data_IF_262861899730
#
_entry.id   IF_262861899730
#
_cell.length_a   1.000
_cell.length_b   1.000
_cell.length_c   1.000
_cell.angle_alpha   90.00
_cell.angle_beta   90.00
_cell.angle_gamma   90.00
#
_symmetry.space_group_name_H-M   'P 1'
#
loop_
_entity.id
_entity.type
_entity.pdbx_description
1 polymer ?
#
# COMPACT_ATOMS: atom_id res chain seq x y z
N UNK A 1 -7.73 40.42 19.38
CA UNK A 1 -7.88 39.06 19.59
C UNK A 1 -8.68 38.69 18.49
N UNK A 2 -7.74 38.10 17.43
CA UNK A 2 -8.94 37.74 16.60
C UNK A 2 -8.95 35.81 16.74
N UNK A 3 -9.90 35.48 16.07
CA UNK A 3 -10.67 34.45 16.85
C UNK A 3 -10.35 32.93 15.90
N UNK A 4 -9.83 32.20 16.87
CA UNK A 4 -9.56 30.88 16.32
C UNK A 4 -10.69 29.93 15.65
N UNK A 5 -10.03 29.96 14.01
CA UNK A 5 -10.75 29.37 13.18
C UNK A 5 -10.54 27.62 13.21
N UNK A 6 -11.39 27.09 13.61
CA UNK A 6 -10.85 25.57 13.80
C UNK A 6 -10.27 24.57 12.39
N UNK A 7 -9.23 23.48 13.18
CA UNK A 7 -8.81 22.71 12.60
C UNK A 7 -9.78 21.40 11.45
N UNK A 8 -11.19 21.47 11.67
CA UNK A 8 -12.12 20.70 11.14
C UNK A 8 -12.64 21.15 9.93
N UNK A 9 -12.31 22.22 9.32
CA UNK A 9 -12.61 22.41 7.95
C UNK A 9 -11.73 22.19 6.83
N UNK A 10 -10.56 21.15 6.73
CA UNK A 10 -9.48 21.10 5.97
C UNK A 10 -9.62 19.80 5.19
N UNK A 11 -10.68 18.68 6.09
CA UNK A 11 -10.81 17.35 4.70
C UNK A 11 -11.93 17.61 4.12
N UNK A 12 -12.64 18.21 3.55
CA UNK A 12 -14.06 18.26 3.10
C UNK A 12 -13.58 18.47 1.25
N UNK A 13 -12.33 18.72 0.61
CA UNK A 13 -12.61 19.55 -0.52
C UNK A 13 -11.64 18.65 -1.61
N UNK A 14 -12.52 17.46 -1.91
CA UNK A 14 -11.65 17.22 -3.27
C UNK A 14 -12.20 15.41 -3.18
N UNK A 15 -13.55 14.94 -3.15
CA UNK A 15 -13.90 14.35 -3.83
C UNK A 15 -15.25 14.05 -4.81
N UNK A 16 -14.01 14.60 -5.96
CA UNK A 16 -15.38 14.39 -7.04
C UNK A 16 -14.30 14.63 -8.36
N UNK A 17 -15.03 13.42 -8.97
CA UNK A 17 -15.23 12.76 -10.36
C UNK A 17 -15.23 11.47 -10.35
N UNK A 18 -15.92 11.06 -10.15
CA UNK A 18 -17.55 10.37 -11.61
C UNK A 18 -16.73 8.45 -11.93
N UNK A 19 -17.59 7.99 -10.82
CA UNK A 19 -17.65 6.24 -11.12
C UNK A 19 -18.96 5.86 -11.62
N UNK A 20 -19.41 6.62 -12.91
CA UNK A 20 -20.34 5.77 -13.73
C UNK A 20 -20.01 5.00 -15.31
N UNK A 21 -19.98 4.12 -14.88
CA UNK A 21 -19.68 3.21 -16.17
C UNK A 21 -18.17 1.45 -16.08
N UNK A 22 -18.42 1.44 -15.10
CA UNK A 22 -17.17 0.07 -14.99
C UNK A 22 -17.83 -1.06 -14.51
N UNK A 23 -19.27 -1.66 -14.40
CA UNK A 23 -19.47 -3.10 -13.60
C UNK A 23 -19.06 -4.37 -14.42
N UNK A 24 -19.72 -3.99 -15.80
CA UNK A 24 -19.62 -4.80 -17.11
C UNK A 24 -17.82 -5.17 -17.69
N UNK A 25 -17.00 -4.14 -17.43
CA UNK A 25 -16.04 -4.74 -18.72
C UNK A 25 -14.65 -5.09 -16.66
N UNK A 26 -14.91 -4.83 -15.44
CA UNK A 26 -13.67 -4.53 -14.76
C UNK A 26 -13.75 -6.69 -14.80
N UNK A 27 -15.18 -7.19 -14.50
CA UNK A 27 -15.27 -8.68 -14.75
C UNK A 27 -14.07 -9.30 -15.27
N UNK A 28 -14.30 -8.74 -16.69
CA UNK A 28 -13.49 -9.26 -17.60
C UNK A 28 -11.66 -9.52 -17.47
N UNK A 29 -11.39 -7.94 -17.01
CA UNK A 29 -10.25 -7.12 -16.93
C UNK A 29 -9.51 -8.23 -15.49
N UNK A 30 -10.04 -8.67 -14.58
CA UNK A 30 -9.31 -8.82 -13.38
C UNK A 30 -8.88 -10.35 -13.94
N UNK A 31 -9.10 -10.74 -14.92
CA UNK A 31 -8.45 -12.32 -14.98
C UNK A 31 -7.38 -12.15 -15.96
N UNK A 32 -6.66 -11.35 -14.98
CA UNK A 32 -5.01 -11.70 -16.00
C UNK A 32 -4.56 -12.75 -15.50
N UNK A 33 -3.79 -13.70 -16.93
CA UNK A 33 -3.20 -14.77 -16.43
C UNK A 33 -2.09 -15.23 -15.74
N UNK A 34 -1.72 -14.47 -15.27
CA UNK A 34 -0.42 -14.78 -14.34
C UNK A 34 -1.02 -14.87 -13.12
N UNK A 35 -2.30 -14.86 -12.21
CA UNK A 35 -2.72 -14.66 -10.68
C UNK A 35 -3.87 -15.22 -10.57
N UNK A 36 -3.85 -16.29 -9.67
CA UNK A 36 -5.04 -16.45 -9.13
C UNK A 36 -6.06 -15.33 -8.16
N UNK A 37 -7.37 -15.50 -8.45
CA UNK A 37 -8.07 -14.66 -7.57
C UNK A 37 -9.06 -15.13 -6.42
N UNK A 38 -8.64 -15.19 -4.89
CA UNK A 38 -9.71 -15.18 -4.64
C UNK A 38 -10.00 -13.94 -3.78
N UNK A 39 -11.66 -14.32 -3.30
CA UNK A 39 -12.70 -13.18 -2.67
C UNK A 39 -12.74 -14.06 -1.37
N UNK A 40 -12.13 -13.70 -0.07
CA UNK A 40 -11.88 -14.04 0.42
C UNK A 40 -12.91 -13.47 1.72
N UNK A 41 -13.78 -14.09 2.54
CA UNK A 41 -14.40 -13.97 3.66
C UNK A 41 -13.97 -14.62 4.88
N UNK A 42 -13.73 -13.85 5.82
CA UNK A 42 -13.75 -14.62 7.00
C UNK A 42 -13.96 -13.58 7.85
N UNK A 43 -14.01 -13.86 9.37
CA UNK A 43 -15.00 -13.73 10.82
C UNK A 43 -14.59 -11.76 10.90
N UNK A 44 -15.79 -11.03 11.06
CA UNK A 44 -15.36 -9.88 11.11
C UNK A 44 -16.84 -9.46 10.98
N UNK A 45 -17.20 -7.76 10.89
CA UNK A 45 -18.14 -6.73 10.87
C UNK A 45 -17.98 -6.20 9.47
N UNK A 46 -19.22 -6.03 8.86
CA UNK A 46 -18.91 -5.43 7.50
C UNK A 46 -18.50 -3.92 7.67
N UNK A 47 -18.72 -3.05 8.82
CA UNK A 47 -18.33 -1.66 8.85
C UNK A 47 -16.59 -1.45 8.77
N UNK A 48 -15.73 -2.66 9.80
CA UNK A 48 -14.63 -2.98 10.15
C UNK A 48 -13.47 -3.73 8.79
N UNK A 49 -14.37 -4.74 8.94
CA UNK A 49 -13.72 -5.62 7.55
C UNK A 49 -13.93 -6.90 8.21
N UNK A 50 -14.53 -7.95 6.90
CA UNK A 50 -14.80 -9.34 6.80
C UNK A 50 -14.26 -9.62 5.31
N UNK A 51 -13.65 -8.79 4.19
CA UNK A 51 -13.72 -9.23 3.20
C UNK A 51 -12.11 -8.37 2.56
N UNK A 52 -11.77 -9.75 1.91
CA UNK A 52 -10.59 -9.36 0.93
C UNK A 52 -10.45 -9.59 -0.03
N UNK A 53 -9.65 -9.19 -1.22
CA UNK A 53 -9.62 -9.59 -2.57
C UNK A 53 -8.01 -10.13 -2.42
N UNK A 54 -7.94 -11.69 -2.71
CA UNK A 54 -6.33 -12.17 -2.38
C UNK A 54 -5.74 -12.13 -3.95
N UNK A 55 -4.94 -12.02 -3.97
CA UNK A 55 -3.63 -12.42 -5.66
C UNK A 55 -2.90 -12.91 -5.58
N UNK A 56 -2.52 -13.94 -6.13
CA UNK A 56 -1.64 -15.01 -5.90
C UNK A 56 -1.31 -15.37 -7.56
N UNK A 57 0.03 -15.35 -7.46
CA UNK A 57 1.03 -15.49 -8.73
C UNK A 57 0.94 -17.07 -8.95
N UNK A 58 0.92 -17.44 -9.84
CA UNK A 58 0.39 -18.42 -10.96
C UNK A 58 1.36 -19.08 -10.84
N UNK A 59 2.66 -18.38 -10.80
CA UNK A 59 4.25 -19.10 -10.95
C UNK A 59 4.47 -18.74 -10.33
N UNK A 60 4.41 -19.82 -9.08
CA UNK A 60 5.58 -19.44 -7.68
C UNK A 60 6.84 -20.48 -7.69
N UNK A 61 7.84 -20.19 -8.15
CA UNK A 61 8.94 -20.96 -8.19
C UNK A 61 9.24 -22.43 -7.22
N UNK A 62 8.05 -22.78 -6.46
CA UNK A 62 7.95 -23.37 -5.34
C UNK A 62 8.26 -23.17 -4.12
N UNK A 63 8.84 -22.00 -3.66
CA UNK A 63 9.25 -21.24 -2.38
C UNK A 63 8.07 -20.50 -1.75
N UNK A 64 7.91 -20.03 -0.57
CA UNK A 64 7.01 -19.31 -0.25
C UNK A 64 7.31 -18.19 -0.50
N UNK A 65 6.74 -17.40 -0.95
CA UNK A 65 6.13 -15.74 -1.52
C UNK A 65 5.90 -14.65 -0.19
N UNK A 66 6.48 -13.51 0.12
CA UNK A 66 5.79 -12.28 0.54
C UNK A 66 4.76 -12.02 0.18
N UNK A 67 4.30 -11.66 1.68
CA UNK A 67 2.65 -10.90 1.70
C UNK A 67 2.81 -9.93 1.54
N UNK A 68 1.85 -8.95 0.83
CA UNK A 68 2.12 -7.22 0.66
C UNK A 68 0.64 -7.16 1.15
N UNK A 69 0.18 -6.34 2.21
CA UNK A 69 -1.36 -5.94 2.42
C UNK A 69 -1.23 -4.54 2.04
N UNK A 70 -2.38 -4.60 1.23
CA UNK A 70 -2.42 -2.78 0.20
C UNK A 70 -3.80 -2.04 0.75
N UNK A 71 -3.91 -1.23 2.00
CA UNK A 71 -5.28 -0.62 1.69
C UNK A 71 -5.72 0.33 1.03
N UNK A 72 -6.70 0.91 0.89
CA UNK A 72 -7.59 1.64 0.05
C UNK A 72 -7.62 2.89 0.19
N UNK A 73 -8.15 3.64 -0.53
CA UNK A 73 -8.28 5.16 -0.60
C UNK A 73 -10.23 5.93 0.10
N UNK A 74 -9.85 6.38 0.95
CA UNK A 74 -11.35 6.94 1.31
C UNK A 74 -12.49 6.74 0.47
N UNK A 75 -12.23 6.44 -1.31
CA UNK A 75 -13.61 6.79 -2.28
C UNK A 75 -14.49 5.58 -2.23
N UNK A 76 -13.58 4.44 -1.54
CA UNK A 76 -13.87 3.07 -1.97
C UNK A 76 -14.56 2.53 -0.58
N UNK A 77 -14.66 3.36 0.16
CA UNK A 77 -15.36 2.85 1.84
C UNK A 77 -16.51 2.94 1.82
N UNK A 78 -17.38 2.75 0.87
CA UNK A 78 -19.02 3.21 0.45
C UNK A 78 -19.19 1.63 0.68
N UNK A 79 -18.87 0.79 0.07
CA UNK A 79 -18.62 -0.89 -0.46
C UNK A 79 -18.10 -1.60 -0.37
N UNK A 80 -18.26 -3.02 0.31
CA UNK A 80 -17.39 -3.56 1.05
C UNK A 80 -16.33 -4.12 -0.23
N UNK A 81 -16.99 -5.03 -0.83
CA UNK A 81 -16.74 -4.99 -2.52
C UNK A 81 -16.11 -4.90 -3.40
N UNK A 82 -16.04 -2.95 -3.53
CA UNK A 82 -15.74 -2.17 -4.03
C UNK A 82 -14.37 -1.50 -3.68
N UNK A 83 -14.24 -1.62 -2.31
CA UNK A 83 -12.88 -1.43 -1.00
C UNK A 83 -12.14 -2.62 -1.69
N UNK A 84 -12.38 -3.89 -1.17
CA UNK A 84 -11.59 -5.61 -1.13
C UNK A 84 -11.27 -5.20 -2.78
N UNK A 85 -11.63 -4.93 -4.00
CA UNK A 85 -11.57 -5.04 -5.52
C UNK A 85 -10.35 -3.17 -5.90
N UNK A 86 -10.37 -2.37 -4.64
CA UNK A 86 -10.25 -0.65 -5.81
C UNK A 86 -8.39 -1.24 -6.57
N UNK A 87 -7.65 -1.58 -5.37
CA UNK A 87 -6.80 -1.80 -6.21
C UNK A 87 -6.11 -2.24 -7.04
N UNK A 88 -6.81 -3.41 -7.67
CA UNK A 88 -7.41 -4.46 -9.02
C UNK A 88 -7.78 -3.13 -10.26
N UNK A 89 -9.10 -2.56 -9.74
CA UNK A 89 -10.05 -2.53 -10.45
C UNK A 89 -9.80 -0.60 -11.10
N UNK A 90 -8.80 -0.04 -9.66
CA UNK A 90 -9.09 1.55 -9.89
C UNK A 90 -7.97 1.98 -9.74
N UNK A 91 -6.42 0.83 -9.18
CA UNK A 91 -5.16 1.55 -8.51
C UNK A 91 -4.18 1.02 -9.40
N UNK A 92 -4.58 0.22 -10.46
CA UNK A 92 -3.75 -0.13 -11.40
C UNK A 92 -2.49 -1.58 -11.48
N UNK A 93 -3.30 -2.69 -10.17
CA UNK A 93 -2.42 -3.00 -8.89
C UNK A 93 -1.90 -4.36 -9.67
N UNK A 94 -2.71 -4.87 -10.88
CA UNK A 94 -2.16 -5.86 -12.06
C UNK A 94 -1.52 -5.45 -13.08
N UNK A 95 -2.29 -4.21 -13.50
CA UNK A 95 -1.64 -3.80 -15.06
C UNK A 95 0.21 -3.60 -14.86
N UNK A 96 0.02 -2.97 -13.42
CA UNK A 96 1.59 -2.89 -12.75
C UNK A 96 1.93 -3.71 -12.47
N UNK A 97 2.19 -4.99 -12.02
CA UNK A 97 2.54 -5.82 -11.33
C UNK A 97 2.74 -6.61 -13.14
N UNK A 98 1.91 -6.94 -13.76
CA UNK A 98 2.29 -7.59 -15.51
C UNK A 98 3.72 -6.70 -15.92
N UNK A 99 3.62 -5.52 -15.88
CA UNK A 99 4.43 -4.59 -16.07
C UNK A 99 6.16 -4.94 -15.53
N UNK A 100 6.00 -5.47 -14.16
CA UNK A 100 7.16 -5.62 -13.50
C UNK A 100 7.49 -6.77 -14.10
N UNK A 101 6.95 -7.87 -14.20
CA UNK A 101 7.15 -9.03 -14.87
C UNK A 101 7.75 -9.41 -16.79
N UNK A 102 7.30 -7.99 -16.71
CA UNK A 102 7.48 -8.19 -18.41
C UNK A 102 8.45 -6.94 -18.85
N UNK A 103 9.67 -6.87 -18.40
CA UNK A 103 10.72 -5.71 -18.67
C UNK A 103 10.96 -5.38 -20.25
N UNK A 104 10.93 -4.48 -20.90
CA UNK A 104 10.73 -3.31 -20.34
C UNK A 104 9.39 -2.59 -19.60
N UNK A 105 9.66 -2.06 -18.87
CA UNK A 105 8.66 -0.97 -18.14
C UNK A 105 8.16 -0.39 -19.11
N UNK A 106 6.92 -0.05 -19.81
CA UNK A 106 6.10 0.86 -20.54
C UNK A 106 5.69 1.83 -19.89
N UNK A 107 5.15 3.18 -20.62
CA UNK A 107 4.43 3.99 -19.27
C UNK A 107 3.05 3.82 -19.55
N UNK A 108 2.81 2.48 -19.40
CA UNK A 108 1.00 2.10 -19.01
C UNK A 108 -0.08 2.69 -19.84
N UNK A 109 0.03 3.40 -19.67
CA UNK A 109 -1.24 4.70 -20.06
C UNK A 109 -0.73 5.64 -21.39
N UNK A 110 -0.42 5.14 -22.64
CA UNK A 110 0.11 6.22 -23.44
C UNK A 110 0.05 7.87 -23.56
N UNK A 111 -0.92 8.58 -22.97
CA UNK A 111 -1.74 9.56 -22.86
C UNK A 111 -1.19 10.32 -21.64
N UNK A 112 -0.81 9.57 -20.19
CA UNK A 112 -0.65 9.77 -18.97
C UNK A 112 1.45 9.68 -19.31
N UNK A 113 2.11 11.24 -18.68
CA UNK A 113 3.79 11.28 -18.64
C UNK A 113 4.01 11.10 -17.17
N UNK A 114 3.39 10.45 -16.43
CA UNK A 114 4.13 10.68 -14.81
C UNK A 114 4.99 9.96 -14.59
N UNK A 115 5.23 8.67 -15.59
CA UNK A 115 6.13 7.47 -15.62
C UNK A 115 7.54 8.73 -16.73
N UNK A 116 8.67 9.35 -16.32
CA UNK A 116 9.27 10.06 -17.28
C UNK A 116 10.21 8.54 -17.62
N UNK A 117 10.90 8.77 -19.02
CA UNK A 117 11.55 7.92 -19.80
C UNK A 117 12.57 7.54 -19.05
N UNK A 118 13.39 8.09 -18.56
CA UNK A 118 14.60 7.93 -17.20
C UNK A 118 14.48 7.36 -16.32
N UNK A 119 13.34 7.29 -15.45
CA UNK A 119 12.60 6.82 -14.41
C UNK A 119 12.71 5.03 -14.83
N UNK A 120 11.85 5.22 -16.13
CA UNK A 120 11.13 4.08 -17.06
C UNK A 120 12.82 3.31 -17.01
N UNK A 121 13.29 4.01 -17.94
CA UNK A 121 14.73 3.60 -18.24
C UNK A 121 15.73 2.52 -16.90
N UNK A 122 15.58 3.39 -15.50
CA UNK A 122 16.34 3.00 -14.12
C UNK A 122 15.50 2.04 -14.54
N UNK A 123 14.69 1.81 -13.44
CA UNK A 123 13.69 0.47 -13.76
C UNK A 123 13.97 -1.02 -14.41
N UNK A 124 13.98 -0.83 -15.67
CA UNK A 124 14.38 -1.66 -16.60
C UNK A 124 15.91 -2.52 -16.51
N UNK A 125 16.61 -1.08 -15.86
CA UNK A 125 18.27 -1.78 -15.12
C UNK A 125 18.02 -2.33 -14.08
N UNK A 126 17.65 -1.85 -13.37
CA UNK A 126 17.13 -2.53 -11.91
C UNK A 126 16.78 -4.45 -12.23
N UNK A 127 15.30 -4.49 -13.19
CA UNK A 127 14.58 -5.11 -13.67
C UNK A 127 15.60 -6.69 -14.11
N UNK A 128 16.50 -5.79 -15.05
CA UNK A 128 17.69 -6.50 -15.40
C UNK A 128 18.52 -7.40 -14.77
N UNK A 129 18.99 -6.50 -13.59
CA UNK A 129 20.16 -7.38 -12.72
C UNK A 129 19.36 -8.04 -11.55
N UNK A 130 17.86 -7.58 -10.98
CA UNK A 130 17.14 -8.43 -10.15
C UNK A 130 15.86 -8.59 -10.91
N UNK A 131 15.32 -9.65 -11.24
CA UNK A 131 13.83 -9.86 -12.11
C UNK A 131 13.29 -9.84 -10.96
N UNK A 132 12.14 -8.60 -10.98
CA UNK A 132 10.49 -8.78 -10.03
C UNK A 132 10.39 -10.30 -9.69
N UNK A 133 10.30 -10.63 -8.39
CA UNK A 133 10.20 -11.66 -8.11
C UNK A 133 8.78 -12.28 -7.81
N UNK A 134 7.64 -11.50 -7.23
CA UNK A 134 6.53 -11.51 -7.02
C UNK A 134 5.81 -11.67 -5.28
N UNK A 135 4.94 -11.48 -5.31
CA UNK A 135 4.18 -11.23 -3.58
C UNK A 135 2.72 -11.72 -4.17
N UNK A 136 2.37 -12.43 -2.85
CA UNK A 136 0.79 -12.28 -2.85
C UNK A 136 0.24 -11.16 -2.04
N UNK A 137 -0.99 -10.42 -2.37
CA UNK A 137 -1.20 -9.28 -2.66
C UNK A 137 -2.45 -9.50 -2.39
N UNK A 138 -2.92 -8.93 -0.88
CA UNK A 138 -3.96 -8.78 0.13
C UNK A 138 -4.30 -7.88 -0.25
N UNK A 139 -5.96 -7.11 -0.16
CA UNK A 139 -6.52 -6.19 -0.60
C UNK A 139 -8.03 -6.26 -0.13
N UNK A 140 -7.46 -6.06 1.87
CA UNK A 140 -9.17 -6.17 2.49
C UNK A 140 -9.63 -4.71 2.46
N UNK A 141 -11.03 -4.64 2.33
CA UNK A 141 -11.88 -3.79 2.87
C UNK A 141 -11.11 -2.63 3.93
N UNK A 142 -10.92 -1.54 3.49
CA UNK A 142 -10.62 -0.28 4.32
C UNK A 142 -11.49 0.79 5.17
N UNK A 143 -11.44 0.38 6.45
CA UNK A 143 -12.83 0.89 6.82
C UNK A 143 -12.77 2.68 6.81
N UNK A 144 -13.85 3.40 6.68
CA UNK A 144 -13.75 4.70 7.23
C UNK A 144 -13.80 5.17 8.54
N UNK A 145 -12.61 5.10 9.70
CA UNK A 145 -12.55 5.48 11.00
C UNK A 145 -12.81 6.33 11.22
N UNK A 146 -13.12 7.22 10.51
CA UNK A 146 -13.41 8.80 10.97
C UNK A 146 -15.07 9.20 10.98
N UNK A 147 -15.53 7.77 10.60
CA UNK A 147 -17.54 7.60 11.26
C UNK A 147 -17.32 6.67 12.24
N UNK A 148 -16.13 6.22 13.21
CA UNK A 148 -16.81 5.57 14.12
C UNK A 148 -16.23 6.13 14.99
N UNK A 149 -15.83 5.36 16.45
CA UNK A 149 -14.64 5.80 17.64
C UNK A 149 -13.17 5.25 16.68
N UNK A 150 -12.75 6.11 16.28
CA UNK A 150 -11.33 6.47 15.40
C UNK A 150 -10.63 5.21 16.50
N UNK A 151 -10.27 5.74 17.79
CA UNK A 151 -9.19 5.05 18.69
C UNK A 151 -9.39 3.63 18.40
N UNK A 152 -10.60 3.30 18.87
CA UNK A 152 -10.67 1.70 19.15
C UNK A 152 -11.04 0.62 17.48
N UNK A 153 -11.83 1.82 16.32
CA UNK A 153 -12.02 1.67 15.38
C UNK A 153 -10.22 0.73 14.44
N UNK A 154 -9.42 1.71 14.83
CA UNK A 154 -8.08 1.90 14.59
C UNK A 154 -7.09 0.36 15.45
N UNK A 155 -7.75 0.37 16.81
CA UNK A 155 -7.24 -0.97 17.04
C UNK A 155 -8.00 -2.60 17.06
N UNK A 156 -8.94 -2.44 16.37
CA UNK A 156 -9.71 -3.43 16.17
C UNK A 156 -9.44 -3.79 14.68
N UNK A 157 -9.25 -2.85 13.88
CA UNK A 157 -8.73 -3.27 12.52
C UNK A 157 -7.40 -3.36 12.31
N UNK A 158 -6.43 -3.07 13.15
CA UNK A 158 -5.18 -3.63 13.46
C UNK A 158 -5.12 -5.01 14.05
N UNK A 159 -5.65 -5.66 14.87
CA UNK A 159 -6.29 -6.48 15.61
C UNK A 159 -6.77 -7.52 14.28
N UNK A 160 -7.86 -7.40 13.79
CA UNK A 160 -8.58 -8.20 12.63
C UNK A 160 -7.26 -8.37 11.71
N UNK A 161 -6.13 -7.44 11.01
CA UNK A 161 -5.87 -7.99 9.80
C UNK A 161 -4.63 -9.19 10.48
N UNK A 162 -4.35 -8.59 11.71
CA UNK A 162 -2.73 -9.72 12.29
C UNK A 162 -3.72 -11.13 12.46
N UNK A 163 -4.86 -11.14 12.87
CA UNK A 163 -5.03 -11.99 13.59
C UNK A 163 -6.17 -12.78 13.20
N UNK A 164 -7.00 -12.09 12.36
CA UNK A 164 -7.79 -13.04 11.83
C UNK A 164 -7.24 -12.82 10.07
N UNK A 165 -7.20 -12.26 9.35
CA UNK A 165 -6.98 -12.26 7.94
C UNK A 165 -5.64 -12.92 7.52
N UNK A 166 -4.57 -11.87 8.04
CA UNK A 166 -3.49 -12.92 7.66
C UNK A 166 -3.14 -14.38 7.86
N UNK A 167 -3.82 -14.79 9.04
CA UNK A 167 -3.67 -16.11 9.02
C UNK A 167 -4.41 -17.06 7.44
N UNK A 168 -5.90 -16.47 7.47
CA UNK A 168 -7.05 -17.08 6.52
C UNK A 168 -5.73 -17.05 5.25
N UNK A 169 -5.25 -16.26 4.88
CA UNK A 169 -4.48 -15.86 3.69
C UNK A 169 -3.40 -17.24 3.81
N UNK A 170 -2.85 -17.42 4.75
CA UNK A 170 -1.65 -18.12 4.90
C UNK A 170 -1.98 -19.57 4.69
N UNK A 171 -2.98 -20.26 5.24
CA UNK A 171 -3.82 -21.18 5.25
C UNK A 171 -4.35 -21.84 3.64
N UNK A 172 -4.07 -20.22 2.50
CA UNK A 172 -4.69 -20.74 1.85
C UNK A 172 -3.70 -20.24 0.11
N UNK A 173 -2.64 -19.90 0.71
CA UNK A 173 -2.03 -19.36 -0.07
C UNK A 173 0.06 -19.65 0.10
N UNK A 174 0.48 -19.54 -0.88
CA UNK A 174 1.96 -19.85 -0.90
C UNK A 174 2.87 -18.85 0.12
N UNK A 175 1.92 -18.32 1.11
CA UNK A 175 2.65 -17.07 1.69
C UNK A 175 2.92 -17.44 2.97
N UNK A 176 4.48 -16.22 2.64
CA UNK A 176 5.43 -16.78 3.65
C UNK A 176 4.75 -16.99 4.60
N UNK A 177 5.60 -16.94 6.31
CA UNK A 177 5.54 -16.90 7.35
C UNK A 177 5.75 -16.06 7.91
N UNK A 178 5.29 -15.57 9.06
CA UNK A 178 6.10 -14.30 9.94
C UNK A 178 6.29 -12.74 9.10
N UNK A 179 7.18 -11.98 9.83
CA UNK A 179 6.97 -10.82 9.99
C UNK A 179 8.08 -10.49 8.87
N UNK A 180 9.37 -10.96 8.65
CA UNK A 180 10.14 -10.81 7.89
C UNK A 180 9.64 -11.21 6.00
N UNK A 181 8.80 -12.08 6.00
CA UNK A 181 7.70 -11.71 4.47
C UNK A 181 6.46 -11.10 4.56
N UNK A 182 6.47 -10.13 5.48
CA UNK A 182 5.00 -9.59 5.16
C UNK A 182 5.53 -8.20 5.22
N UNK A 183 4.81 -7.30 4.10
CA UNK A 183 4.35 -6.07 4.09
C UNK A 183 3.31 -5.26 4.55
N UNK A 184 3.14 -3.86 4.66
CA UNK A 184 2.12 -3.59 4.87
C UNK A 184 2.03 -1.75 3.83
N UNK A 185 0.92 -1.22 3.33
CA UNK A 185 0.79 -0.25 2.75
C UNK A 185 -0.38 0.07 1.86
N UNK A 186 -0.68 1.21 1.71
CA UNK A 186 -2.20 1.93 1.35
C UNK A 186 -1.94 3.12 0.75
N UNK A 187 -3.10 3.66 0.00
CA UNK A 187 -3.41 4.68 -0.57
C UNK A 187 -3.91 5.87 0.01
N UNK A 188 -4.19 7.02 0.07
CA UNK A 188 -4.28 8.38 0.58
C UNK A 188 -4.87 7.94 2.05
N UNK A 189 -6.03 7.52 2.58
CA UNK A 189 -6.70 6.90 3.99
C UNK A 189 -5.72 5.77 4.22
N UNK A 190 -5.75 4.77 3.18
CA UNK A 190 -5.14 3.53 3.25
C UNK A 190 -3.85 3.79 3.71
N UNK A 191 -3.17 4.78 3.63
CA UNK A 191 -1.38 5.27 3.96
C UNK A 191 -1.40 5.67 5.29
N UNK A 192 -2.50 6.67 5.76
CA UNK A 192 -2.76 6.85 6.93
C UNK A 192 -3.11 5.66 7.97
N UNK A 193 -3.89 4.86 7.71
CA UNK A 193 -4.32 3.46 8.27
C UNK A 193 -2.82 2.33 8.23
N UNK A 194 -2.32 2.38 7.08
CA UNK A 194 -1.05 1.51 7.17
C UNK A 194 -0.15 1.71 8.53
N UNK A 195 0.20 3.18 8.40
CA UNK A 195 0.89 4.00 9.66
C UNK A 195 0.34 3.79 11.60
N UNK A 196 -0.95 3.85 10.97
CA UNK A 196 -1.55 3.34 12.79
C UNK A 196 -1.60 1.68 12.79
N UNK A 197 -2.15 1.27 11.54
CA UNK A 197 -1.95 -0.72 11.98
C UNK A 197 -0.37 -0.84 12.49
N UNK A 198 0.54 -0.36 11.51
CA UNK A 198 1.95 -0.69 12.15
C UNK A 198 2.60 -0.30 13.28
N UNK A 199 1.92 0.69 13.76
CA UNK A 199 1.91 1.00 15.87
C UNK A 199 1.42 0.34 16.05
N UNK A 200 0.56 -0.66 15.86
CA UNK A 200 -0.05 -0.91 16.67
C UNK A 200 0.21 -2.89 16.51
N UNK A 201 0.60 -2.98 15.73
CA UNK A 201 0.76 -4.50 15.59
C UNK A 201 2.61 -4.51 14.50
N UNK A 202 3.48 -3.70 15.12
CA UNK A 202 4.55 -3.72 14.68
C UNK A 202 5.74 -5.11 14.71
N UNK A 203 5.43 -5.98 15.37
CA UNK A 203 5.92 -7.33 15.03
C UNK A 203 5.28 -8.22 14.03
N UNK A 204 4.11 -7.35 13.06
CA UNK A 204 4.05 -8.49 12.18
C UNK A 204 4.22 -7.86 10.97
N UNK A 205 4.73 -7.05 10.76
CA UNK A 205 5.22 -6.46 9.17
C UNK A 205 6.62 -6.26 9.67
N UNK A 206 7.59 -6.10 8.36
CA UNK A 206 8.83 -6.01 8.23
C UNK A 206 9.27 -4.83 7.67
N UNK A 207 7.97 -4.49 6.60
CA UNK A 207 7.87 -3.30 5.59
C UNK A 207 6.63 -2.79 6.13
N UNK A 208 6.82 -1.27 6.06
CA UNK A 208 5.61 -0.40 6.08
C UNK A 208 5.84 0.75 5.42
N UNK A 209 4.25 1.25 4.90
CA UNK A 209 4.81 2.31 3.71
C UNK A 209 2.73 2.94 3.42
N UNK A 210 3.28 4.20 2.83
CA UNK A 210 1.82 5.08 2.24
C UNK A 210 2.32 5.43 1.08
N UNK A 211 1.14 5.66 -0.12
CA UNK A 211 1.09 6.08 -1.22
C UNK A 211 0.54 7.33 -1.64
N UNK A 212 0.70 8.71 -1.23
CA UNK A 212 -0.02 9.22 -1.03
C UNK A 212 -0.69 9.55 0.27
N UNK A 213 -0.01 9.11 1.42
CA UNK A 213 -0.81 8.96 2.45
C UNK A 213 -1.19 10.16 3.00
N UNK A 214 -2.58 10.12 3.38
CA UNK A 214 -3.56 11.12 4.01
C UNK A 214 -3.21 11.63 5.40
N UNK A 215 -2.50 12.13 5.21
CA UNK A 215 -1.17 12.81 6.34
C UNK A 215 -1.30 13.98 6.83
N UNK A 216 -1.67 14.51 7.81
CA UNK A 216 -1.65 16.40 7.92
C UNK A 216 -0.11 16.47 8.16
N UNK A 217 0.19 17.95 8.16
CA UNK A 217 1.51 19.10 8.24
C UNK A 217 1.29 18.33 9.52
N UNK A 218 2.76 18.66 10.07
CA UNK A 218 3.75 18.24 11.70
C UNK A 218 3.52 16.65 11.81
N UNK A 219 2.75 16.02 11.53
CA UNK A 219 2.12 14.67 11.99
C UNK A 219 3.11 13.62 11.83
N UNK A 220 4.25 13.90 10.48
CA UNK A 220 5.51 13.04 10.45
C UNK A 220 6.52 12.88 11.39
N UNK A 221 6.61 13.90 12.15
CA UNK A 221 7.91 14.17 13.44
C UNK A 221 6.84 12.97 14.11
N UNK A 222 5.63 12.91 14.58
CA UNK A 222 5.16 11.86 15.33
C UNK A 222 4.91 10.41 15.00
N UNK A 223 4.89 10.35 13.77
CA UNK A 223 5.79 8.79 13.45
C UNK A 223 6.89 8.58 13.19
N UNK A 224 7.36 9.17 12.87
CA UNK A 224 9.41 9.13 12.74
C UNK A 224 9.47 8.86 14.21
N UNK A 225 9.47 9.27 15.21
CA UNK A 225 9.47 8.91 16.72
C UNK A 225 9.37 7.89 16.59
N UNK A 226 7.22 7.54 16.65
CA UNK A 226 6.96 6.15 17.17
C UNK A 226 7.88 4.70 16.17
N UNK A 227 8.07 4.89 15.11
CA UNK A 227 8.87 4.09 14.21
C UNK A 227 10.15 3.97 14.65
N UNK A 228 10.59 5.16 15.21
CA UNK A 228 12.36 5.12 15.63
C UNK A 228 12.28 4.25 17.36
N UNK A 229 11.23 4.39 17.69
CA UNK A 229 11.18 3.77 19.32
C UNK A 229 10.44 1.63 18.55
N UNK A 230 9.97 1.61 17.82
CA UNK A 230 9.52 0.44 17.61
C UNK A 230 10.36 -0.05 16.48
N UNK A 231 11.68 0.67 16.10
CA UNK A 231 13.27 -0.26 15.53
C UNK A 231 13.83 -0.27 16.52
N UNK A 232 13.69 0.14 17.72
CA UNK A 232 14.83 0.08 18.59
C UNK A 232 14.32 -0.92 19.98
N UNK A 233 13.17 -1.27 19.70
CA UNK A 233 12.55 -2.16 20.79
C UNK A 233 12.56 -3.31 19.75
N UNK A 234 12.31 -3.83 18.70
CA UNK A 234 11.56 -4.79 17.82
C UNK A 234 12.92 -5.40 16.94
N UNK A 235 13.98 -4.35 16.79
CA UNK A 235 14.89 -4.26 15.53
C UNK A 235 14.41 -3.81 14.13
N UNK A 236 15.14 -4.16 13.20
CA UNK A 236 15.47 -3.54 11.92
C UNK A 236 13.44 -3.63 10.74
N UNK A 237 13.13 -2.31 10.58
CA UNK A 237 12.04 -2.14 9.64
C UNK A 237 12.58 -1.34 8.77
N UNK A 238 11.61 -1.57 7.20
CA UNK A 238 11.97 -0.78 6.22
C UNK A 238 10.75 0.06 5.73
N UNK A 239 10.95 1.47 5.53
CA UNK A 239 9.51 2.13 5.20
C UNK A 239 9.55 2.71 4.47
N UNK A 240 8.43 2.83 3.36
CA UNK A 240 8.01 3.34 2.43
C UNK A 240 7.04 4.86 2.26
N UNK A 241 7.49 5.52 1.60
CA UNK A 241 7.04 6.68 1.47
C UNK A 241 7.08 7.16 0.17
N UNK A 242 5.82 7.27 -0.95
CA UNK A 242 5.50 7.47 -1.65
C UNK A 242 4.37 9.01 -1.91
N UNK A 243 4.99 9.84 -2.73
CA UNK A 243 3.79 11.22 -3.40
C UNK A 243 4.11 11.73 -4.53
N UNK A 244 3.11 12.60 -5.02
CA UNK A 244 3.48 13.54 -6.18
C UNK A 244 3.57 14.40 -6.03
N UNK A 245 4.14 14.96 -6.94
CA UNK A 245 4.39 16.72 -6.97
C UNK A 245 3.25 17.93 -6.33
N UNK A 246 1.95 17.51 -6.95
CA UNK A 246 1.04 18.03 -6.74
C UNK A 246 -0.03 17.49 -5.44
N UNK A 247 0.68 16.68 -5.02
CA UNK A 247 -0.66 15.98 -4.18
C UNK A 247 -0.65 16.79 -2.79
N UNK A 248 -1.93 17.08 -2.28
CA UNK A 248 -2.23 18.00 -1.27
C UNK A 248 -1.91 17.54 0.02
N UNK A 249 -1.18 15.91 0.38
CA UNK A 249 -0.26 15.64 1.38
C UNK A 249 0.90 15.61 1.19
N UNK A 250 1.54 15.92 -0.30
CA UNK A 250 3.56 15.96 -0.64
C UNK A 250 3.86 16.03 0.64
N UNK A 251 3.64 17.69 1.29
CA UNK A 251 4.45 18.30 2.06
C UNK A 251 5.04 17.32 3.35
N UNK A 252 3.61 16.75 3.56
CA UNK A 252 3.58 15.67 5.30
C UNK A 252 4.46 14.77 4.86
N UNK A 253 4.18 14.31 3.62
CA UNK A 253 4.96 12.74 3.07
C UNK A 253 6.30 13.06 3.02
N UNK A 254 7.04 13.83 2.54
CA UNK A 254 8.46 14.91 2.74
C UNK A 254 8.78 14.69 3.72
N UNK A 255 8.36 15.82 4.73
CA UNK A 255 8.32 15.64 6.22
C UNK A 255 8.54 14.28 6.95
N UNK A 256 7.45 13.46 6.95
CA UNK A 256 7.57 12.19 7.45
C UNK A 256 9.27 11.43 7.21
N UNK A 257 9.52 11.25 5.46
CA UNK A 257 10.52 10.91 5.59
C UNK A 257 12.10 11.92 5.63
N UNK A 258 11.74 12.94 5.71
CA UNK A 258 12.89 13.76 5.89
C UNK A 258 13.26 13.56 7.99
N UNK A 259 12.14 13.32 8.35
CA UNK A 259 12.54 12.65 9.52
C UNK A 259 12.69 11.45 10.42
N UNK A 260 12.08 10.17 8.93
CA UNK A 260 12.81 9.02 9.41
C UNK A 260 14.45 9.30 9.01
N UNK A 261 14.71 9.73 7.73
CA UNK A 261 16.35 10.08 7.81
C UNK A 261 16.87 10.88 9.10
N UNK A 262 16.77 11.57 9.65
CA UNK A 262 17.31 11.86 11.11
C UNK A 262 17.37 11.48 12.18
N UNK A 263 16.58 10.42 11.72
CA UNK A 263 16.41 9.18 12.89
C UNK A 263 17.25 8.37 12.67
N UNK A 264 17.98 7.90 11.54
CA UNK A 264 18.89 6.86 11.11
C UNK A 264 17.72 5.49 10.93
N UNK A 265 16.56 5.89 10.04
CA UNK A 265 15.45 4.72 9.63
C UNK A 265 15.70 4.34 8.55
N UNK A 266 16.12 3.22 8.28
CA UNK A 266 15.93 2.35 6.53
C UNK A 266 14.55 2.98 6.04
N UNK A 267 14.64 3.90 5.09
CA UNK A 267 13.69 4.71 4.58
C UNK A 267 13.96 4.62 2.68
N UNK A 268 12.88 4.75 2.16
CA UNK A 268 13.16 5.15 0.57
C UNK A 268 11.68 6.24 0.02
N UNK A 269 11.92 7.95 -0.02
CA UNK A 269 10.76 8.74 -0.47
C UNK A 269 11.36 8.54 -2.41
N UNK A 270 10.25 8.08 -2.84
CA UNK A 270 9.83 8.84 -4.06
C UNK A 270 9.17 9.63 -3.87
N UNK A 271 8.99 10.62 -5.04
CA UNK A 271 8.75 11.71 -5.56
C UNK A 271 8.04 11.71 -6.98
N UNK A 272 6.92 11.44 -7.54
CA UNK A 272 6.51 11.22 -8.88
C UNK A 272 6.24 12.61 -9.90
N UNK A 273 6.02 13.22 -10.55
CA UNK A 273 5.30 13.67 -11.30
C UNK A 273 3.74 13.54 -11.34
N UNK A 274 3.02 14.72 -10.82
CA UNK A 274 1.70 14.29 -10.67
C UNK A 274 0.65 14.65 -9.92
N UNK A 275 -0.96 14.61 -9.84
CA UNK A 275 -1.70 14.68 -8.76
C UNK A 275 -2.17 13.64 -7.75
N UNK A 276 -2.59 14.37 -6.79
CA UNK A 276 -3.42 13.12 -6.32
C UNK A 276 -4.52 12.51 -6.39
N UNK A 277 -4.31 11.20 -7.24
CA UNK A 277 -5.71 10.76 -8.16
C UNK A 277 -5.45 9.47 -8.68
N UNK A 278 -6.38 8.75 -9.36
CA UNK A 278 -6.15 7.20 -9.76
C UNK A 278 -5.70 6.96 -10.76
N UNK A 279 -5.37 7.89 -11.71
CA UNK A 279 -4.54 7.80 -13.08
C UNK A 279 -2.53 8.03 -12.85
N UNK A 280 -2.50 8.81 -12.08
CA UNK A 280 -1.61 8.62 -11.51
C UNK A 280 -0.32 6.87 -10.67
N UNK A 281 -1.47 6.85 -9.69
CA UNK A 281 -1.56 5.23 -9.41
C UNK A 281 -1.48 4.13 -10.06
N UNK A 282 -2.11 4.18 -11.42
CA UNK A 282 -2.25 3.43 -12.30
C UNK A 282 -0.49 3.30 -13.15
N UNK A 283 -0.34 4.81 -13.41
CA UNK A 283 0.90 5.11 -14.53
C UNK A 283 2.07 4.90 -13.63
N UNK A 284 2.86 5.07 -12.30
CA UNK A 284 3.56 5.28 -12.00
C UNK A 284 3.55 4.81 -10.16
N UNK A 285 3.07 5.12 -9.53
CA UNK A 285 2.39 4.93 -8.25
C UNK A 285 2.69 3.58 -7.65
N UNK A 286 1.60 2.95 -7.89
CA UNK A 286 1.13 1.29 -7.70
C UNK A 286 2.14 0.26 -8.44
N UNK A 287 2.93 0.88 -9.27
CA UNK A 287 4.34 0.17 -9.93
C UNK A 287 5.68 0.63 -8.68
N UNK A 288 5.71 1.63 -8.83
CA UNK A 288 6.71 2.15 -7.72
C UNK A 288 6.72 1.12 -5.63
N UNK A 289 5.91 1.35 -5.72
CA UNK A 289 5.91 0.94 -4.52
C UNK A 289 5.73 -0.78 -4.54
N UNK A 290 4.90 -1.39 -5.47
CA UNK A 290 5.32 -3.13 -5.39
C UNK A 290 6.85 -3.15 -6.05
N UNK A 291 7.46 -2.52 -7.18
CA UNK A 291 8.84 -2.77 -7.36
C UNK A 291 9.61 -2.41 -6.13
N UNK A 292 9.44 -1.44 -4.80
CA UNK A 292 10.08 -1.46 -3.86
C UNK A 292 9.63 -2.22 -2.55
N UNK A 293 8.38 -2.64 -2.91
CA UNK A 293 8.04 -3.88 -1.39
C UNK A 293 8.86 -5.19 -1.73
N UNK A 294 9.12 -5.49 -3.20
CA UNK A 294 9.85 -6.45 -3.72
C UNK A 294 11.37 -6.75 -3.69
N UNK A 295 11.89 -5.77 -3.53
CA UNK A 295 13.37 -5.73 -3.03
C UNK A 295 13.17 -5.76 -1.74
N UNK A 296 12.90 -5.48 -1.06
CA UNK A 296 12.60 -4.90 1.00
C UNK A 296 12.80 -6.41 1.11
N UNK A 297 11.56 -7.11 0.67
CA UNK A 297 11.11 -8.42 1.35
C UNK A 297 11.71 -9.84 0.51
N UNK A 298 12.13 -9.33 -0.40
CA UNK A 298 13.60 -10.53 -0.65
C UNK A 298 14.48 -10.34 -0.43
N UNK A 299 15.30 -9.23 0.17
CA UNK A 299 16.20 -9.55 1.24
C UNK A 299 16.11 -9.41 2.61
N UNK A 300 15.01 -9.08 3.07
CA UNK A 300 14.36 -10.10 4.49
C UNK A 300 14.83 -11.69 4.72
N UNK A 301 14.53 -12.68 3.79
CA UNK A 301 14.88 -13.73 3.40
C UNK A 301 16.11 -14.48 3.33
N UNK A 302 16.81 -13.37 2.93
CA UNK A 302 18.17 -14.02 2.58
C UNK A 302 19.22 -13.59 3.99
N UNK A 303 18.59 -12.75 5.26
CA UNK A 303 19.37 -12.28 6.35
C UNK A 303 19.36 -13.74 7.66
N UNK A 304 19.22 -14.77 7.07
CA UNK A 304 18.86 -16.04 8.06
C UNK A 304 19.78 -16.74 7.75
N UNK A 305 21.14 -16.79 6.94
CA UNK A 305 21.66 -17.78 7.11
C UNK A 305 22.79 -17.56 7.77
N UNK A 306 23.37 -18.40 9.32
CA UNK A 306 24.28 -17.67 10.07
C UNK A 306 26.01 -18.15 9.30
#
# INVERSE_FOLDING_TARGET
>A
MPSVLGRRAMLASLAGLSAVGATGRARAALALPEHEVMDLRVPGTAQLGRRATVFTPKRSRGAPLPVLVLLHGLGETGNERDGAYAWAERYGLLTSYERLLHPPVDRGLRRMSFLRAPRAEAIHRQLALHPFRGMVLVCPYTPNVFRMNTAQALDDYAAWLVEVLLPEVRSRTPARDGMHGTGLDGCSLGGFISFQVFQRRPEAFFTCGGVQAAIGKGIGTQYAQRFHDIVQRLGPRRFHVETSTDDPYHDANVELARQLARRGLDHQLRVAPGPHNQPWLIEVGTLEMLLWHDRQLASAGTAQLP
#
